data_IF_881532885477
#
_entry.id   IF_881532885477
#
_cell.length_a   1.000
_cell.length_b   1.000
_cell.length_c   1.000
_cell.angle_alpha   90.00
_cell.angle_beta   90.00
_cell.angle_gamma   90.00
#
_symmetry.space_group_name_H-M   'P 1'
#
loop_
_entity.id
_entity.type
_entity.pdbx_description
1 polymer ?
#
# COMPACT_ATOMS: atom_id res chain seq x y z
N UNK A 1 9.50 -29.56 -7.53
CA UNK A 1 8.77 -28.35 -7.15
C UNK A 1 10.18 -27.19 -6.92
N UNK A 2 9.67 -25.83 -8.48
CA UNK A 2 10.56 -24.90 -7.55
C UNK A 2 9.65 -23.68 -7.95
N UNK A 3 8.73 -23.18 -7.18
CA UNK A 3 7.81 -22.08 -7.79
C UNK A 3 8.34 -21.00 -6.35
N UNK A 4 8.61 -20.22 -7.43
CA UNK A 4 9.14 -19.05 -5.98
C UNK A 4 8.00 -18.58 -5.53
N UNK A 5 7.78 -18.99 -4.13
CA UNK A 5 6.92 -17.80 -3.20
C UNK A 5 6.36 -17.20 -3.55
N UNK A 6 7.00 -16.41 -3.77
CA UNK A 6 6.85 -14.45 -4.44
C UNK A 6 6.03 -14.54 -5.56
N UNK A 7 6.31 -15.16 -6.36
CA UNK A 7 4.78 -15.18 -7.61
C UNK A 7 4.25 -15.84 -7.27
N UNK A 8 3.68 -16.42 -6.41
CA UNK A 8 2.20 -17.02 -5.72
C UNK A 8 1.83 -15.89 -5.16
N UNK A 9 2.04 -15.21 -4.18
CA UNK A 9 1.78 -14.05 -3.71
C UNK A 9 1.51 -12.45 -4.32
N UNK A 10 2.63 -12.34 -5.54
CA UNK A 10 2.55 -11.51 -6.61
C UNK A 10 1.15 -11.78 -6.97
N UNK A 11 1.27 -12.75 -7.74
CA UNK A 11 -0.31 -13.15 -8.36
C UNK A 11 -1.76 -12.82 -7.42
N UNK A 12 -1.32 -13.45 -6.26
CA UNK A 12 -2.48 -12.80 -5.14
C UNK A 12 -3.10 -11.57 -5.07
N UNK A 13 -1.82 -10.44 -5.16
CA UNK A 13 -1.88 -9.61 -5.12
C UNK A 13 -2.10 -8.39 -6.10
N UNK A 14 -2.52 -9.25 -7.36
CA UNK A 14 -2.64 -8.37 -8.78
C UNK A 14 -3.88 -9.29 -9.04
N UNK A 15 -4.20 -10.55 -8.29
CA UNK A 15 -6.18 -10.93 -8.55
C UNK A 15 -6.30 -9.86 -8.07
N UNK A 16 -6.38 -9.77 -6.07
CA UNK A 16 -7.01 -8.81 -5.17
C UNK A 16 -7.36 -7.77 -6.36
N UNK A 17 -6.37 -6.97 -6.38
CA UNK A 17 -6.47 -5.90 -7.32
C UNK A 17 -6.92 -5.24 -8.02
N UNK A 18 -7.20 -6.79 -8.91
CA UNK A 18 -8.01 -6.42 -10.41
C UNK A 18 -9.79 -6.25 -9.72
N UNK A 19 -9.92 -7.02 -8.74
CA UNK A 19 -11.36 -7.91 -8.38
C UNK A 19 -11.96 -6.16 -7.45
N UNK A 20 -10.81 -5.86 -6.90
CA UNK A 20 -11.17 -4.52 -6.30
C UNK A 20 -11.23 -3.15 -7.13
N UNK A 21 -10.84 -3.27 -8.25
CA UNK A 21 -10.93 -2.40 -9.49
C UNK A 21 -12.13 -2.49 -10.34
N UNK A 22 -12.74 -3.55 -10.10
CA UNK A 22 -14.29 -3.91 -10.62
C UNK A 22 -15.29 -3.33 -9.58
N UNK A 23 -14.90 -3.69 -8.58
CA UNK A 23 -16.10 -3.64 -7.29
C UNK A 23 -16.02 -2.17 -6.81
N UNK A 24 -14.86 -1.41 -6.83
CA UNK A 24 -14.93 -0.01 -6.89
C UNK A 24 -15.42 0.91 -8.29
N UNK A 25 -15.60 0.58 -9.26
CA UNK A 25 -16.77 0.69 -10.00
C UNK A 25 -17.95 0.95 -10.02
N UNK A 26 -18.22 -0.13 -9.76
CA UNK A 26 -19.94 -0.19 -9.57
C UNK A 26 -20.23 0.22 -8.09
N UNK A 27 -19.81 0.69 -7.20
CA UNK A 27 -19.65 1.23 -6.20
C UNK A 27 -19.73 2.59 -6.69
N UNK A 28 -18.62 2.88 -7.78
CA UNK A 28 -18.56 4.32 -7.96
C UNK A 28 -19.96 5.20 -8.33
N UNK A 29 -19.83 4.38 -9.49
CA UNK A 29 -21.15 4.06 -10.35
C UNK A 29 -22.93 4.62 -9.14
N UNK A 30 -22.74 3.33 -8.41
CA UNK A 30 -24.11 2.90 -7.25
C UNK A 30 -24.21 4.57 -6.67
N UNK A 31 -23.26 5.01 -6.10
CA UNK A 31 -22.88 6.06 -4.96
C UNK A 31 -23.37 7.26 -4.93
N UNK A 32 -22.62 8.04 -6.44
CA UNK A 32 -22.48 9.40 -6.51
C UNK A 32 -23.12 9.41 -7.82
N UNK A 33 -23.48 8.78 -8.52
CA UNK A 33 -24.21 8.79 -9.66
C UNK A 33 -23.18 9.86 -10.64
N UNK A 34 -23.97 10.43 -12.14
CA UNK A 34 -22.79 10.93 -13.08
C UNK A 34 -22.94 12.32 -12.63
N UNK A 35 -23.70 13.25 -11.89
CA UNK A 35 -23.35 15.01 -11.87
C UNK A 35 -22.50 15.21 -10.49
N UNK A 36 -22.11 15.80 -11.29
CA UNK A 36 -20.73 16.40 -10.35
C UNK A 36 -21.88 17.51 -8.98
N UNK A 37 -21.07 17.66 -7.75
CA UNK A 37 -21.73 17.99 -6.84
C UNK A 37 -21.38 19.93 -7.19
N UNK A 38 -22.79 20.57 -6.89
CA UNK A 38 -22.52 22.10 -7.07
C UNK A 38 -21.40 22.45 -6.37
N UNK A 39 -20.64 23.29 -7.21
CA UNK A 39 -19.45 23.92 -6.45
C UNK A 39 -18.25 23.19 -5.95
N UNK A 40 -17.55 21.89 -6.50
CA UNK A 40 -16.71 21.74 -6.87
C UNK A 40 -16.81 20.61 -7.75
N UNK A 41 -15.40 19.88 -8.10
CA UNK A 41 -15.33 19.08 -9.48
C UNK A 41 -14.56 17.87 -9.42
N UNK A 42 -15.66 17.16 -8.12
CA UNK A 42 -15.98 15.42 -7.94
C UNK A 42 -17.16 15.33 -8.74
N UNK A 43 -16.87 14.56 -9.40
CA UNK A 43 -17.46 13.83 -10.74
C UNK A 43 -17.32 12.03 -10.25
N UNK A 44 -18.24 11.25 -9.57
CA UNK A 44 -17.97 9.43 -9.62
C UNK A 44 -16.70 9.50 -10.89
N UNK A 45 -16.61 9.69 -11.81
CA UNK A 45 -15.29 9.59 -12.70
C UNK A 45 -14.15 9.66 -12.23
N UNK A 46 -14.21 10.52 -11.34
CA UNK A 46 -12.87 11.66 -11.04
C UNK A 46 -12.78 10.68 -9.42
N UNK A 47 -13.48 10.73 -8.79
CA UNK A 47 -13.12 9.57 -8.14
C UNK A 47 -12.80 8.44 -8.27
N UNK A 48 -13.25 7.50 -8.91
CA UNK A 48 -12.99 6.22 -9.40
C UNK A 48 -11.44 6.37 -10.30
N UNK A 49 -10.88 7.34 -11.00
CA UNK A 49 -9.66 7.63 -11.32
C UNK A 49 -8.97 7.78 -10.17
N UNK A 50 -9.06 9.09 -9.40
CA UNK A 50 -8.29 8.69 -7.74
C UNK A 50 -8.18 7.59 -7.12
N UNK A 51 -9.34 7.00 -7.02
CA UNK A 51 -9.13 5.39 -5.98
C UNK A 51 -7.98 4.71 -7.13
N UNK A 52 -8.34 4.33 -8.56
CA UNK A 52 -7.24 3.38 -9.62
C UNK A 52 -5.58 4.03 -9.05
N UNK A 53 -5.07 5.28 -9.31
CA UNK A 53 -4.12 6.17 -9.05
C UNK A 53 -3.59 5.66 -7.72
N UNK A 54 -4.67 5.31 -6.50
CA UNK A 54 -3.97 5.18 -5.07
C UNK A 54 -3.38 3.39 -4.95
N UNK A 55 -4.94 3.00 -5.77
CA UNK A 55 -4.31 1.55 -5.80
C UNK A 55 -2.90 1.02 -6.43
N UNK A 56 -2.90 1.84 -7.81
CA UNK A 56 -1.94 1.45 -8.56
C UNK A 56 -0.27 1.80 -8.05
N UNK A 57 -0.54 3.13 -6.78
CA UNK A 57 0.34 3.57 -6.27
C UNK A 57 1.02 2.52 -5.06
N UNK A 58 -0.43 1.57 -4.91
CA UNK A 58 -0.11 1.10 -3.70
C UNK A 58 0.64 -0.45 -3.92
N UNK A 59 0.49 -0.70 -5.19
CA UNK A 59 0.59 -2.02 -5.71
C UNK A 59 2.25 -1.36 -5.78
N UNK A 60 2.26 -0.77 -6.32
CA UNK A 60 3.66 -0.45 -7.05
C UNK A 60 4.81 -0.12 -5.57
N UNK A 61 3.98 0.22 -4.29
CA UNK A 61 5.23 0.63 -3.41
C UNK A 61 5.28 -0.84 -3.33
N UNK A 62 4.18 -1.79 -2.77
CA UNK A 62 4.22 -3.13 -2.40
C UNK A 62 5.48 -3.85 -3.33
N UNK A 63 5.35 -4.28 -4.94
CA UNK A 63 6.26 -4.53 -5.48
C UNK A 63 7.87 -4.28 -5.14
N UNK A 64 7.80 -2.31 -5.16
CA UNK A 64 9.33 -2.31 -4.96
C UNK A 64 10.01 -2.65 -3.49
N UNK A 65 9.37 -2.69 -2.96
CA UNK A 65 9.07 -2.65 -1.56
C UNK A 65 9.51 -3.76 -1.28
N UNK A 66 9.35 -4.93 -1.54
CA UNK A 66 9.31 -6.33 -1.78
C UNK A 66 10.97 -6.92 -2.63
N UNK A 67 10.70 -5.83 -3.75
CA UNK A 67 12.17 -6.46 -4.63
C UNK A 67 13.61 -5.50 -3.51
N UNK A 68 13.88 -4.29 -2.88
CA UNK A 68 14.58 -4.09 -1.75
C UNK A 68 14.87 -4.89 -0.52
N UNK A 69 13.70 -5.60 0.10
CA UNK A 69 13.89 -6.66 1.28
C UNK A 69 13.82 -7.82 0.80
N UNK A 70 13.54 -8.42 -0.45
CA UNK A 70 13.95 -9.67 -0.98
C UNK A 70 15.48 -10.41 -0.61
N UNK A 71 15.62 -11.49 -0.38
CA UNK A 71 17.16 -12.30 -0.03
C UNK A 71 17.58 -12.55 -2.12
N UNK A 72 18.60 -12.52 -2.37
CA UNK A 72 19.22 -12.98 -3.68
C UNK A 72 18.29 -11.70 -4.75
N UNK A 73 18.40 -10.62 -4.16
CA UNK A 73 17.98 -9.53 -4.93
C UNK A 73 19.35 -8.43 -4.93
N UNK A 74 19.77 -7.87 -5.86
CA UNK A 74 21.13 -7.28 -5.89
C UNK A 74 21.24 -6.01 -5.10
N UNK A 75 20.39 -5.45 -4.42
CA UNK A 75 20.63 -4.60 -3.15
C UNK A 75 20.97 -5.45 -1.47
N UNK A 76 20.39 -6.55 -1.54
CA UNK A 76 20.42 -7.43 -0.45
C UNK A 76 22.10 -8.18 -0.44
N UNK A 77 21.82 -8.50 -1.54
CA UNK A 77 23.30 -9.50 -1.84
C UNK A 77 24.40 -8.60 -1.37
N UNK A 78 24.46 -7.20 -1.86
CA UNK A 78 25.57 -6.40 -2.05
C UNK A 78 25.88 -6.51 -0.46
N UNK A 79 24.70 -6.22 0.62
CA UNK A 79 24.57 -6.09 2.35
C UNK A 79 25.29 -7.22 2.81
N UNK A 80 25.04 -8.49 1.71
CA UNK A 80 25.50 -10.08 2.12
C UNK A 80 27.09 -9.89 2.13
N UNK A 81 27.54 -9.66 1.30
CA UNK A 81 28.60 -9.38 0.71
C UNK A 81 29.76 -8.44 1.51
N UNK A 82 29.40 -7.14 1.75
CA UNK A 82 29.54 -6.20 2.79
C UNK A 82 29.66 -7.23 4.32
N UNK A 83 29.26 -8.35 4.39
CA UNK A 83 28.98 -8.63 5.88
C UNK A 83 30.65 -9.48 5.90
N UNK A 84 31.20 -9.82 4.75
CA UNK A 84 32.40 -10.56 5.04
C UNK A 84 33.33 -9.51 5.63
N UNK A 85 33.45 -8.08 4.96
CA UNK A 85 34.63 -7.22 5.68
C UNK A 85 34.04 -7.15 7.40
N UNK A 86 32.96 -7.32 7.61
CA UNK A 86 33.12 -7.38 9.57
C UNK A 86 31.23 -6.48 9.80
N UNK A 87 31.33 -6.74 11.14
CA UNK A 87 29.80 -6.46 11.19
C UNK A 87 29.23 -4.57 11.56
N UNK A 88 30.56 -4.03 11.37
CA UNK A 88 30.55 -2.34 11.25
C UNK A 88 30.17 -2.46 10.16
N UNK A 89 30.52 -3.03 8.83
CA UNK A 89 30.04 -2.54 7.47
C UNK A 89 28.81 -2.92 7.05
N UNK A 90 28.14 -4.15 7.27
CA UNK A 90 27.18 -4.52 7.48
C UNK A 90 26.22 -3.70 7.87
N UNK A 91 26.15 -3.11 9.32
CA UNK A 91 25.53 -2.04 9.79
C UNK A 91 25.12 -0.34 8.84
N UNK A 92 26.77 -0.50 8.23
CA UNK A 92 26.72 0.88 7.56
C UNK A 92 26.03 0.45 6.08
N UNK A 93 26.09 -0.61 5.44
CA UNK A 93 25.64 -0.73 4.27
C UNK A 93 23.80 -0.90 4.12
N UNK A 94 23.65 -1.79 5.22
CA UNK A 94 22.14 -2.01 5.75
C UNK A 94 21.83 -0.54 6.13
N UNK A 95 22.23 0.43 6.84
CA UNK A 95 21.37 1.85 6.78
C UNK A 95 21.19 2.45 5.26
N UNK A 96 22.45 2.34 4.55
CA UNK A 96 22.44 3.06 3.45
C UNK A 96 21.42 2.47 2.11
N UNK A 97 21.31 1.12 2.43
CA UNK A 97 20.37 0.42 1.52
C UNK A 97 18.57 0.61 2.08
N UNK A 98 18.39 0.85 3.04
CA UNK A 98 17.31 1.72 4.05
C UNK A 98 17.03 2.70 3.63
N UNK A 99 17.87 3.82 3.39
CA UNK A 99 17.96 5.62 3.11
C UNK A 99 17.48 5.30 1.26
N UNK A 100 17.90 4.06 0.66
CA UNK A 100 18.00 3.85 -0.65
C UNK A 100 16.34 3.58 -1.19
N UNK A 101 15.65 2.47 -0.19
CA UNK A 101 14.70 1.96 -0.08
C UNK A 101 13.13 3.46 -0.08
N UNK A 102 13.45 4.11 1.34
CA UNK A 102 12.71 4.84 1.13
C UNK A 102 11.78 6.36 0.19
N UNK A 103 13.51 6.64 -0.68
CA UNK A 103 13.03 7.72 -1.52
C UNK A 103 12.41 7.33 -3.07
N UNK A 104 12.58 5.65 -3.42
CA UNK A 104 11.12 5.59 -4.53
C UNK A 104 9.67 5.27 -4.28
N UNK A 105 9.54 4.37 -2.92
CA UNK A 105 7.90 4.88 -2.34
C UNK A 105 7.77 6.38 -2.11
N UNK A 106 8.49 7.50 -1.81
CA UNK A 106 8.19 8.30 -1.25
C UNK A 106 8.19 9.33 -2.84
N UNK A 107 8.81 9.31 -3.76
CA UNK A 107 8.27 9.80 -5.26
C UNK A 107 7.11 9.29 -5.95
N UNK A 108 6.65 8.31 -5.55
CA UNK A 108 5.78 7.55 -6.47
C UNK A 108 4.21 8.22 -5.68
N UNK A 109 4.25 7.84 -4.14
CA UNK A 109 3.17 8.59 -3.47
C UNK A 109 2.88 9.86 -3.80
N UNK A 110 3.89 10.94 -4.00
CA UNK A 110 4.15 11.99 -4.45
C UNK A 110 3.36 12.65 -5.90
N UNK A 111 3.92 11.59 -7.32
CA UNK A 111 3.28 11.82 -8.18
C UNK A 111 1.51 11.57 -7.84
N UNK A 112 1.22 10.05 -6.91
CA UNK A 112 -0.22 9.93 -6.98
C UNK A 112 -0.94 10.71 -6.52
N UNK A 113 -0.31 11.75 -5.42
CA UNK A 113 -1.17 12.76 -4.75
C UNK A 113 -1.50 13.68 -5.37
N UNK A 114 -0.12 14.15 -6.44
CA UNK A 114 -0.55 15.58 -7.25
C UNK A 114 -2.05 15.12 -8.62
N UNK A 115 -1.57 14.28 -8.84
CA UNK A 115 -2.93 13.20 -9.87
C UNK A 115 -4.16 13.15 -8.75
N UNK A 116 -4.07 12.67 -7.90
CA UNK A 116 -5.47 12.76 -6.90
C UNK A 116 -6.18 14.01 -6.79
N UNK A 117 -5.34 15.49 -6.24
CA UNK A 117 -5.54 16.49 -6.15
C UNK A 117 -6.23 17.17 -7.23
N UNK A 118 -4.97 16.77 -8.76
CA UNK A 118 -5.93 17.85 -9.95
C UNK A 118 -7.53 17.22 -10.59
N UNK A 119 -7.89 15.53 -10.06
CA UNK A 119 -8.72 15.45 -10.52
C UNK A 119 -10.19 15.45 -9.64
N UNK A 120 -9.53 15.38 -7.70
CA UNK A 120 -10.87 15.54 -7.05
C UNK A 120 -10.44 16.41 -5.38
N UNK A 121 -9.26 17.34 -5.56
CA UNK A 121 -8.97 17.97 -4.59
C UNK A 121 -8.95 16.85 -3.43
N UNK A 122 -8.89 17.86 -2.23
CA UNK A 122 -8.51 16.72 -0.68
C UNK A 122 -9.36 15.76 -1.15
N UNK A 123 -10.31 15.60 -1.37
CA UNK A 123 -11.01 14.15 -1.42
C UNK A 123 -10.55 13.47 -1.78
N UNK A 124 -10.20 13.61 -3.36
CA UNK A 124 -9.41 12.58 -4.22
C UNK A 124 -8.34 11.72 -3.49
N UNK A 125 -7.17 12.86 -2.25
CA UNK A 125 -6.01 12.58 -2.14
C UNK A 125 -6.98 11.34 -0.78
N UNK A 126 -8.08 11.73 0.26
CA UNK A 126 -8.34 10.93 1.08
C UNK A 126 -8.73 9.52 0.45
N UNK A 127 -9.05 9.13 -0.51
CA UNK A 127 -9.64 8.15 -0.82
C UNK A 127 -8.85 7.25 -1.52
N UNK A 128 -7.70 8.31 -2.14
CA UNK A 128 -6.44 7.79 -2.81
C UNK A 128 -5.37 7.04 -1.47
N UNK A 129 -5.89 7.87 -0.38
CA UNK A 129 -4.88 7.18 1.13
C UNK A 129 -5.73 6.07 1.61
N UNK A 130 -7.12 6.02 1.08
CA UNK A 130 -7.86 4.60 1.75
C UNK A 130 -7.51 3.53 0.81
N UNK A 131 -7.45 4.03 -0.43
CA UNK A 131 -6.70 2.77 -1.45
C UNK A 131 -4.93 2.04 -1.15
N UNK A 132 -4.61 2.99 -0.79
CA UNK A 132 -3.00 2.44 -0.44
C UNK A 132 -3.12 1.08 1.20
N UNK A 133 -4.29 1.55 2.00
CA UNK A 133 -4.12 0.45 3.74
C UNK A 133 -5.01 -0.62 3.06
N UNK A 134 -6.01 -0.41 2.24
CA UNK A 134 -7.30 -1.76 2.04
C UNK A 134 -6.98 -2.67 1.59
N UNK A 135 -5.42 -2.87 1.20
CA UNK A 135 -5.21 -4.65 1.08
C UNK A 135 -4.26 -5.05 2.71
N UNK A 136 -4.72 -4.62 3.76
CA UNK A 136 -3.98 -5.06 5.36
C UNK A 136 -5.02 -6.48 4.95
N UNK A 137 -4.45 -7.70 5.20
CA UNK A 137 -5.34 -9.02 5.82
C UNK A 137 -5.56 -9.20 6.98
N UNK A 138 -7.21 -9.34 6.93
CA UNK A 138 -7.98 -9.01 7.92
C UNK A 138 -7.89 -10.68 8.96
N UNK A 139 -6.83 -11.71 8.19
CA UNK A 139 -6.61 -12.68 8.64
C UNK A 139 -6.11 -12.76 10.38
N UNK A 140 -5.69 -11.70 10.42
CA UNK A 140 -5.23 -11.36 12.22
C UNK A 140 -6.17 -10.86 13.05
N UNK A 141 -7.56 -11.40 12.82
CA UNK A 141 -8.63 -10.90 13.50
C UNK A 141 -8.81 -12.47 14.72
N UNK A 142 -8.20 -13.22 14.12
CA UNK A 142 -8.34 -14.98 15.31
C UNK A 142 -7.10 -14.78 16.17
N UNK A 143 -5.63 -14.39 15.77
CA UNK A 143 -5.18 -14.39 16.44
C UNK A 143 -4.49 -13.80 17.99
N UNK A 144 -5.86 -12.97 18.42
CA UNK A 144 -5.82 -11.86 19.67
C UNK A 144 -5.22 -12.98 20.84
N UNK A 145 -4.58 -13.04 21.46
CA UNK A 145 -4.17 -13.46 22.70
C UNK A 145 -5.44 -13.49 23.68
N UNK A 146 -6.20 -14.14 25.08
CA UNK A 146 -7.37 -13.96 25.07
C UNK A 146 -7.22 -12.34 26.09
N UNK A 147 -6.26 -12.14 26.82
CA UNK A 147 -6.05 -10.87 27.26
C UNK A 147 -5.93 -9.56 26.54
N UNK A 148 -6.44 -9.17 25.27
CA UNK A 148 -6.66 -8.03 24.59
C UNK A 148 -8.15 -7.99 24.16
N UNK A 149 -8.70 -9.19 24.32
CA UNK A 149 -10.30 -8.91 24.22
C UNK A 149 -10.91 -8.34 25.69
N UNK A 150 -10.31 -8.39 26.84
CA UNK A 150 -10.76 -7.70 28.30
C UNK A 150 -10.04 -6.01 28.17
N UNK A 151 -8.88 -6.37 27.36
CA UNK A 151 -8.46 -4.75 27.66
C UNK A 151 -9.46 -3.66 26.59
N UNK A 152 -9.90 -4.20 25.59
CA UNK A 152 -11.06 -3.65 24.96
C UNK A 152 -11.95 -3.47 25.42
N UNK A 153 -12.91 -4.55 26.13
CA UNK A 153 -14.02 -4.18 26.92
C UNK A 153 -13.90 -3.52 28.43
N UNK A 154 -12.88 -3.31 28.57
CA UNK A 154 -12.27 -2.65 29.96
C UNK A 154 -12.52 -1.05 28.72
N UNK A 155 -12.18 -0.53 28.36
CA UNK A 155 -12.10 0.37 28.23
C UNK A 155 -12.88 1.59 26.91
N UNK A 156 -14.62 0.78 27.34
CA UNK A 156 -15.66 1.44 26.87
C UNK A 156 -16.29 1.47 28.32
N UNK A 157 -16.00 1.71 29.29
CA UNK A 157 -16.96 1.74 30.48
C UNK A 157 -16.57 3.08 31.04
N UNK A 158 -15.96 3.94 30.52
CA UNK A 158 -15.86 5.65 31.00
C UNK A 158 -16.93 6.73 29.92
N UNK A 159 -18.00 6.61 30.45
CA UNK A 159 -19.56 7.59 29.83
C UNK A 159 -20.19 7.32 31.06
#
# INVERSE_FOLDING_TARGET
>A
EGGNPQTALNIGTFGAGAVMLVATYFVAQGVLGSEPIPGTKVNGMNVFIAAVAGLVAGLLVGLITEYYCAKHRGPVNAIVNDSETGPATNIISGLAVGMQSTAAPILLIAAATVVAHHFCGLYGIAIAALGTIRDLPAHRRGARPAGWRLAWASGSGLG
#
